data_IF_662583595077
#
_entry.id   IF_662583595077
#
_cell.length_a   1.000
_cell.length_b   1.000
_cell.length_c   1.000
_cell.angle_alpha   90.00
_cell.angle_beta   90.00
_cell.angle_gamma   90.00
#
_symmetry.space_group_name_H-M   'P 1'
#
loop_
_entity.id
_entity.type
_entity.pdbx_description
1 polymer ?
#
# COMPACT_ATOMS: atom_id res chain seq x y z
N UNK A 1 20.70 18.91 1.37
CA UNK A 1 21.01 16.97 1.32
C UNK A 1 21.93 15.94 1.96
N UNK A 2 22.83 16.54 1.96
CA UNK A 2 23.68 16.11 2.93
C UNK A 2 23.63 16.04 4.52
N UNK A 3 23.06 17.31 4.78
CA UNK A 3 22.44 17.36 6.11
C UNK A 3 20.74 16.81 6.36
N UNK A 4 20.38 16.16 5.42
CA UNK A 4 19.17 15.32 5.62
C UNK A 4 19.63 14.05 6.02
N UNK A 5 20.79 13.67 5.38
CA UNK A 5 21.14 12.04 5.97
C UNK A 5 22.10 12.09 7.23
N UNK A 6 22.85 13.63 7.89
CA UNK A 6 23.06 13.25 9.22
C UNK A 6 21.90 12.94 10.20
N UNK A 7 20.75 12.97 9.62
CA UNK A 7 19.44 13.05 10.61
C UNK A 7 18.71 11.47 10.35
N UNK A 8 18.92 10.90 9.70
CA UNK A 8 18.92 9.15 9.76
C UNK A 8 19.21 8.42 10.54
N UNK A 9 18.73 7.84 11.95
CA UNK A 9 19.49 7.01 12.51
C UNK A 9 19.82 5.49 11.63
N UNK A 10 20.59 5.04 12.11
CA UNK A 10 21.03 3.79 11.75
C UNK A 10 19.93 2.45 11.48
N UNK A 11 19.32 2.55 13.11
CA UNK A 11 18.10 2.10 12.81
C UNK A 11 17.05 2.15 12.12
N UNK A 12 16.92 3.24 11.44
CA UNK A 12 15.64 3.75 10.44
C UNK A 12 15.71 3.35 9.08
N UNK A 13 17.03 2.97 8.59
CA UNK A 13 17.41 1.43 7.68
C UNK A 13 18.02 0.44 8.37
N UNK A 14 16.95 -0.52 8.20
CA UNK A 14 17.04 -1.97 8.28
C UNK A 14 17.11 -2.32 7.06
N UNK A 15 18.87 -2.56 6.71
CA UNK A 15 19.44 -2.50 5.08
C UNK A 15 20.09 -3.62 4.91
N UNK A 16 20.13 -4.75 4.58
CA UNK A 16 21.29 -5.70 4.85
C UNK A 16 22.16 -5.87 4.06
N UNK A 17 23.59 -5.43 4.13
CA UNK A 17 24.52 -5.14 2.98
C UNK A 17 24.70 -4.18 2.25
N UNK A 18 25.72 -3.66 1.72
CA UNK A 18 25.92 -2.82 0.89
C UNK A 18 25.80 -3.06 -0.67
N UNK A 19 25.64 -4.04 -0.31
CA UNK A 19 25.47 -5.08 -2.50
C UNK A 19 24.46 -5.54 -2.25
N UNK A 20 22.84 -5.30 -2.13
CA UNK A 20 21.71 -6.36 -2.51
C UNK A 20 20.83 -5.33 -3.07
N UNK A 21 20.53 -5.51 -4.53
CA UNK A 21 19.77 -4.74 -5.41
C UNK A 21 19.03 -5.74 -5.83
N UNK A 22 17.59 -5.37 -6.81
CA UNK A 22 16.88 -5.63 -7.22
C UNK A 22 17.39 -5.61 -9.12
N UNK A 23 17.61 -6.25 -10.26
CA UNK A 23 17.69 -5.97 -11.24
C UNK A 23 16.55 -6.10 -12.16
N UNK A 24 16.11 -5.03 -12.94
CA UNK A 24 15.15 -4.46 -13.79
C UNK A 24 16.09 -4.93 -15.39
N UNK A 25 15.53 -5.86 -16.13
CA UNK A 25 15.36 -5.25 -17.57
C UNK A 25 14.47 -4.17 -18.31
N UNK A 26 15.31 -3.91 -19.14
CA UNK A 26 14.52 -2.91 -20.22
C UNK A 26 12.96 -3.56 -20.34
N UNK A 27 12.67 -4.80 -21.06
CA UNK A 27 11.45 -5.19 -21.05
C UNK A 27 10.57 -5.22 -19.98
N UNK A 28 11.02 -6.01 -19.12
CA UNK A 28 10.50 -5.98 -17.34
C UNK A 28 10.10 -4.39 -16.79
N UNK A 29 10.72 -3.36 -17.26
CA UNK A 29 10.88 -1.91 -16.66
C UNK A 29 9.20 -1.52 -17.05
N UNK A 30 9.53 -1.78 -18.17
CA UNK A 30 8.47 -1.51 -19.26
C UNK A 30 7.10 -2.09 -19.14
N UNK A 31 7.30 -3.37 -18.98
CA UNK A 31 5.99 -3.93 -18.31
C UNK A 31 5.27 -4.04 -17.27
N UNK A 32 6.27 -3.34 -16.13
CA UNK A 32 6.08 -3.05 -15.10
C UNK A 32 5.29 -1.33 -15.24
N UNK A 33 5.47 -0.69 -15.88
CA UNK A 33 5.04 0.79 -15.71
C UNK A 33 3.59 0.68 -16.72
N UNK A 34 3.82 0.00 -17.79
CA UNK A 34 2.02 0.17 -18.34
C UNK A 34 1.08 -0.72 -17.52
N UNK A 35 1.90 -2.29 -16.86
CA UNK A 35 1.00 -2.82 -15.94
C UNK A 35 0.85 -1.90 -14.43
N UNK A 36 1.24 -1.01 -14.05
CA UNK A 36 1.22 -0.18 -13.07
C UNK A 36 0.16 0.69 -13.02
N UNK A 37 0.48 1.39 -14.26
CA UNK A 37 -0.81 2.52 -15.11
C UNK A 37 -1.68 2.46 -15.23
N UNK A 38 -2.13 0.74 -15.56
CA UNK A 38 -3.41 0.57 -16.68
C UNK A 38 -3.94 0.09 -15.08
N UNK A 39 -3.55 -0.60 -14.46
CA UNK A 39 -4.08 -0.88 -12.79
C UNK A 39 -4.59 -0.18 -12.36
N UNK A 40 -3.89 1.46 -12.27
CA UNK A 40 -4.19 2.08 -11.26
C UNK A 40 -5.33 3.03 -12.34
N UNK A 41 -5.25 3.07 -12.98
CA UNK A 41 -6.46 3.68 -13.95
C UNK A 41 -7.53 2.52 -14.07
N UNK A 42 -7.97 1.65 -13.94
CA UNK A 42 -8.96 0.49 -13.34
C UNK A 42 -9.17 0.83 -12.43
N UNK A 43 -8.59 0.58 -10.72
CA UNK A 43 -8.62 0.78 -9.69
C UNK A 43 -9.91 2.02 -9.47
N UNK A 44 -8.98 3.27 -9.74
CA UNK A 44 -9.26 4.80 -9.57
C UNK A 44 -10.86 4.84 -10.25
N UNK A 45 -10.88 4.21 -11.70
CA UNK A 45 -12.04 4.16 -12.22
C UNK A 45 -13.21 3.38 -11.49
N UNK A 46 -12.55 2.07 -11.03
CA UNK A 46 -13.84 1.49 -10.35
C UNK A 46 -14.13 2.45 -9.11
N UNK A 47 -13.53 2.87 -8.16
CA UNK A 47 -13.63 3.71 -7.20
C UNK A 47 -14.40 4.44 -7.15
N UNK A 48 -14.29 5.23 -8.01
CA UNK A 48 -14.92 6.57 -8.68
C UNK A 48 -16.55 5.84 -8.97
N UNK A 49 -16.47 4.97 -9.60
CA UNK A 49 -17.81 4.40 -9.88
C UNK A 49 -18.89 3.76 -8.71
N UNK A 50 -18.02 3.09 -7.65
CA UNK A 50 -18.64 2.51 -6.75
C UNK A 50 -18.96 4.06 -5.72
N UNK A 51 -18.30 4.83 -5.18
CA UNK A 51 -18.61 6.11 -4.79
C UNK A 51 -20.10 6.87 -5.20
N UNK A 52 -20.22 6.80 -6.73
CA UNK A 52 -21.27 7.33 -6.83
C UNK A 52 -22.53 6.23 -6.99
N UNK A 53 -22.94 5.17 -6.85
CA UNK A 53 -23.53 4.25 -6.61
C UNK A 53 -24.40 4.32 -5.66
N UNK A 54 -25.76 4.08 -5.18
CA UNK A 54 -26.25 4.32 -3.84
C UNK A 54 -26.26 3.14 -3.14
N UNK A 55 -26.27 1.49 -3.66
CA UNK A 55 -25.84 0.33 -3.21
C UNK A 55 -24.69 0.20 -3.37
N UNK A 56 -23.73 -0.45 -2.53
CA UNK A 56 -22.14 -0.86 -2.52
C UNK A 56 -22.45 -2.35 -2.07
N UNK A 57 -21.43 -3.07 -2.47
CA UNK A 57 -21.63 -4.36 -1.98
C UNK A 57 -21.36 -4.61 -0.04
N UNK A 58 -21.89 -6.13 0.04
CA UNK A 58 -22.35 -5.82 1.25
C UNK A 58 -21.51 -5.90 2.36
N UNK A 59 -19.80 -6.32 2.22
CA UNK A 59 -18.95 -5.86 2.82
C UNK A 59 -18.17 -4.60 3.01
N UNK A 60 -18.61 -3.98 1.63
CA UNK A 60 -18.18 -2.28 2.47
C UNK A 60 -19.28 -1.67 3.27
N UNK A 61 -20.80 -2.01 2.82
CA UNK A 61 -21.56 -1.53 4.07
C UNK A 61 -21.11 -2.17 5.48
N UNK A 62 -21.08 -3.42 5.46
CA UNK A 62 -20.70 -3.89 7.04
C UNK A 62 -19.62 -3.09 7.40
N UNK A 63 -18.69 -2.98 6.50
CA UNK A 63 -17.07 -2.16 7.40
C UNK A 63 -17.40 -0.71 7.03
N UNK A 64 -17.80 -0.12 6.43
CA UNK A 64 -17.34 1.06 6.08
C UNK A 64 -19.46 2.04 5.91
N UNK A 65 -19.94 1.45 6.41
CA UNK A 65 -21.33 2.08 6.24
C UNK A 65 -21.14 3.59 6.90
N UNK A 66 -20.43 3.34 8.54
CA UNK A 66 -20.62 4.34 9.46
C UNK A 66 -19.92 5.33 8.50
N UNK A 67 -19.21 5.33 8.14
CA UNK A 67 -18.27 6.65 7.11
C UNK A 67 -18.34 6.51 5.73
N UNK A 68 -19.76 5.77 5.31
CA UNK A 68 -20.24 6.08 4.01
C UNK A 68 -20.67 7.58 3.53
N UNK A 69 -20.67 8.36 4.20
CA UNK A 69 -21.34 9.80 4.04
C UNK A 69 -19.78 10.27 3.27
N UNK A 70 -18.51 10.13 4.24
CA UNK A 70 -17.31 10.88 3.87
C UNK A 70 -16.92 10.63 2.32
N UNK A 71 -16.83 9.48 1.71
CA UNK A 71 -16.33 8.74 0.27
C UNK A 71 -17.25 9.73 -0.80
N UNK A 72 -18.34 9.72 -0.02
CA UNK A 72 -19.27 10.46 -1.57
C UNK A 72 -19.23 11.85 -1.42
N UNK A 73 -18.73 12.72 -0.51
CA UNK A 73 -18.37 13.86 -0.69
C UNK A 73 -16.98 14.44 -1.35
N UNK A 74 -16.28 13.38 -1.24
CA UNK A 74 -14.45 13.53 -1.88
C UNK A 74 -14.88 13.73 -2.80
N UNK A 75 -15.45 12.25 -3.66
CA UNK A 75 -15.26 12.32 -5.27
C UNK A 75 -13.61 12.27 -5.77
N UNK A 76 -12.70 12.74 -5.39
CA UNK A 76 -11.16 12.89 -6.09
C UNK A 76 -10.56 11.69 -6.20
N UNK A 77 -11.41 10.61 -6.03
CA UNK A 77 -10.76 9.18 -6.24
C UNK A 77 -9.25 8.77 -5.29
N UNK A 78 -8.38 8.26 -6.43
CA UNK A 78 -6.91 7.15 -5.88
C UNK A 78 -6.02 8.67 -6.34
N UNK A 79 -5.21 9.16 -5.83
CA UNK A 79 -4.00 10.31 -5.78
C UNK A 79 -3.00 9.63 -5.52
N UNK A 80 -2.57 8.32 -4.79
CA UNK A 80 -1.15 7.75 -4.44
C UNK A 80 -1.98 6.65 -4.18
N UNK A 81 -0.50 5.10 -4.94
CA UNK A 81 -0.68 4.02 -4.37
C UNK A 81 0.75 3.70 -4.80
N UNK A 82 1.17 2.70 -3.92
CA UNK A 82 1.83 1.88 -3.67
C UNK A 82 1.54 0.49 -4.48
N UNK A 83 1.70 0.02 -5.59
CA UNK A 83 1.44 -1.48 -6.09
C UNK A 83 2.49 -2.35 -5.49
N UNK A 84 2.17 -3.47 -4.95
CA UNK A 84 3.36 -4.67 -4.40
C UNK A 84 2.75 -5.81 -5.89
N UNK A 85 3.75 -6.16 -6.13
CA UNK A 85 3.81 -7.16 -7.25
C UNK A 85 4.79 -8.62 -6.76
N UNK A 86 4.41 -9.69 -7.48
CA UNK A 86 4.56 -11.00 -7.38
C UNK A 86 4.68 -11.44 -8.98
N UNK A 87 4.83 -12.99 -8.73
CA UNK A 87 4.42 -13.57 -10.11
C UNK A 87 3.74 -14.60 -10.29
N UNK A 88 3.14 -14.82 -11.13
CA UNK A 88 2.85 -16.41 -11.21
C UNK A 88 3.41 -17.44 -12.23
N UNK A 89 2.86 -18.66 -11.99
CA UNK A 89 4.34 -19.37 -12.27
C UNK A 89 4.82 -19.66 -14.14
N UNK A 90 4.16 -18.91 -14.62
CA UNK A 90 4.88 -18.39 -16.07
C UNK A 90 5.62 -17.01 -16.05
N UNK A 91 5.83 -16.54 -14.51
CA UNK A 91 6.58 -15.26 -14.25
C UNK A 91 6.04 -14.63 -14.97
N UNK A 92 4.72 -13.87 -15.28
CA UNK A 92 4.29 -12.71 -15.13
C UNK A 92 4.08 -12.01 -13.98
N UNK A 93 4.04 -10.77 -14.40
CA UNK A 93 3.87 -9.77 -12.85
C UNK A 93 2.33 -9.78 -12.68
N UNK A 94 1.74 -10.14 -11.52
CA UNK A 94 0.75 -10.03 -10.52
C UNK A 94 0.70 -9.11 -9.08
N UNK A 95 -0.28 -8.32 -9.31
CA UNK A 95 -1.01 -7.45 -8.31
C UNK A 95 -1.14 -7.97 -6.67
N UNK A 96 0.07 -8.16 -5.91
CA UNK A 96 -0.24 -8.57 -4.67
C UNK A 96 -1.69 -7.73 -3.99
N UNK A 97 -1.08 -6.39 -3.87
CA UNK A 97 -1.96 -5.08 -2.81
C UNK A 97 -1.83 -4.51 -3.71
N UNK A 98 -2.63 -2.96 -3.54
CA UNK A 98 -2.73 -1.80 -3.46
C UNK A 98 -2.96 -0.93 -2.16
N UNK A 99 -1.55 -0.57 -1.76
CA UNK A 99 -1.52 0.50 -0.89
C UNK A 99 -1.62 2.07 -1.32
N UNK A 100 -2.75 2.42 -0.84
CA UNK A 100 -3.46 3.40 -1.39
C UNK A 100 -4.10 4.22 0.00
N UNK A 101 -4.35 3.64 0.82
CA UNK A 101 -4.34 4.76 2.30
C UNK A 101 -2.97 4.94 2.74
N UNK A 102 -1.57 4.33 3.45
CA UNK A 102 -0.97 4.44 3.77
C UNK A 102 0.59 3.81 3.13
N UNK A 103 0.81 3.81 1.79
CA UNK A 103 1.68 3.39 1.28
C UNK A 103 2.99 3.66 2.39
N UNK A 104 3.94 3.23 2.14
CA UNK A 104 5.01 3.70 3.20
C UNK A 104 6.21 3.38 1.82
N UNK A 105 7.28 4.06 2.32
CA UNK A 105 8.66 3.68 1.18
C UNK A 105 9.27 4.78 0.34
N UNK A 106 8.54 5.77 0.12
CA UNK A 106 8.70 7.03 -0.62
C UNK A 106 9.76 7.67 -0.56
N UNK A 107 10.07 7.59 1.17
CA UNK A 107 11.20 8.11 1.23
C UNK A 107 12.20 6.99 1.42
N UNK A 108 12.12 6.38 2.12
CA UNK A 108 12.75 5.07 2.55
C UNK A 108 13.96 4.72 1.32
N UNK A 109 12.67 4.53 0.01
CA UNK A 109 13.62 4.02 -0.86
C UNK A 109 15.10 4.58 -1.83
N UNK A 110 14.67 5.82 -1.63
CA UNK A 110 15.65 7.02 -2.14
C UNK A 110 16.33 6.81 -1.22
N UNK A 111 17.00 7.07 -0.05
CA UNK A 111 17.78 6.66 1.37
C UNK A 111 18.67 5.51 0.69
N UNK A 112 17.55 4.40 0.67
CA UNK A 112 18.05 2.65 0.23
C UNK A 112 18.90 2.67 -0.47
N UNK A 113 18.71 3.95 -1.90
CA UNK A 113 19.16 3.80 -3.14
C UNK A 113 20.76 4.20 -2.75
N UNK A 114 21.32 5.34 -1.95
CA UNK A 114 22.28 5.96 -1.15
C UNK A 114 23.34 4.96 -0.66
N UNK A 115 23.05 4.23 0.52
CA UNK A 115 23.40 3.24 0.93
C UNK A 115 23.77 1.91 -0.16
N UNK A 116 23.02 1.67 -0.96
CA UNK A 116 23.60 0.39 -1.81
C UNK A 116 24.54 0.52 -3.00
N UNK A 117 24.86 2.08 -3.42
CA UNK A 117 26.05 2.46 -4.22
C UNK A 117 25.35 2.22 -5.48
N UNK A 118 24.08 1.96 -5.68
CA UNK A 118 22.78 1.16 -6.90
C UNK A 118 23.34 2.07 -8.40
N UNK A 119 23.30 3.22 -8.22
CA UNK A 119 24.25 3.90 -9.58
C UNK A 119 25.52 3.40 -10.29
N UNK A 120 26.28 2.63 -9.56
CA UNK A 120 27.35 1.52 -10.05
C UNK A 120 26.97 0.62 -10.63
N UNK A 121 25.83 -0.06 -10.39
CA UNK A 121 25.31 -1.50 -10.82
C UNK A 121 24.38 -1.54 -11.84
N UNK A 122 23.41 0.40 -11.87
CA UNK A 122 22.85 0.26 -13.19
C UNK A 122 21.95 1.35 -12.92
N UNK A 123 20.82 1.75 -13.84
CA UNK A 123 19.95 3.02 -13.29
C UNK A 123 19.02 2.74 -12.22
N UNK A 124 19.26 4.25 -11.41
CA UNK A 124 18.58 3.51 -9.62
C UNK A 124 17.06 4.13 -10.18
N UNK A 125 15.96 3.17 -9.05
CA UNK A 125 14.55 3.80 -10.09
C UNK A 125 14.05 4.15 -8.77
N UNK A 126 14.77 4.46 -7.60
CA UNK A 126 13.57 4.85 -6.14
C UNK A 126 13.30 6.20 -6.76
N UNK A 127 11.80 6.60 -6.12
CA UNK A 127 11.70 7.94 -6.44
C UNK A 127 12.49 8.99 -6.09
N UNK A 128 12.69 10.62 -6.55
CA UNK A 128 13.53 11.18 -5.62
C UNK A 128 12.95 11.44 -4.53
N UNK A 129 14.23 12.18 -3.47
CA UNK A 129 14.05 11.77 -2.22
C UNK A 129 13.10 12.91 -1.98
N UNK A 130 13.11 14.22 -2.43
CA UNK A 130 12.21 15.30 -1.76
C UNK A 130 10.59 15.25 -2.89
N UNK A 131 10.51 13.66 -3.64
CA UNK A 131 9.00 14.14 -4.70
C UNK A 131 7.92 13.92 -3.61
N UNK A 132 7.93 12.82 -2.98
CA UNK A 132 6.48 13.05 -2.15
C UNK A 132 6.69 13.84 -1.55
N UNK A 133 7.30 14.78 -0.40
CA UNK A 133 7.17 16.25 0.02
C UNK A 133 6.51 17.25 -0.66
N UNK A 134 7.09 17.16 -1.87
CA UNK A 134 6.96 18.22 -2.86
C UNK A 134 5.17 18.11 -3.61
N UNK A 135 5.67 16.63 -4.02
CA UNK A 135 3.79 16.44 -4.00
C UNK A 135 2.15 16.95 -3.14
N UNK A 136 3.07 16.88 -2.23
CA UNK A 136 1.62 16.88 -0.87
C UNK A 136 1.51 18.36 -0.96
N UNK A 137 2.58 19.09 -0.97
CA UNK A 137 2.76 20.99 -0.89
C UNK A 137 1.80 21.34 -1.79
N UNK A 138 2.52 21.05 -3.36
CA UNK A 138 1.39 20.90 -4.25
C UNK A 138 0.45 21.02 -4.52
N UNK A 139 -0.51 19.70 -3.22
CA UNK A 139 -1.83 19.16 -3.39
C UNK A 139 -2.25 19.91 -2.09
N UNK A 140 -1.97 20.14 -0.64
CA UNK A 140 -2.75 20.58 0.24
C UNK A 140 -2.00 21.74 1.31
N UNK A 141 -1.01 22.47 0.11
CA UNK A 141 -0.84 23.75 0.18
C UNK A 141 0.50 23.77 1.15
N UNK A 142 1.04 25.02 1.76
CA UNK A 142 2.37 25.16 2.31
C UNK A 142 2.00 24.72 4.00
N UNK A 143 0.81 24.36 4.48
CA UNK A 143 0.63 24.08 5.83
C UNK A 143 -0.22 22.64 5.92
N UNK A 144 0.82 21.61 6.22
CA UNK A 144 0.64 20.35 6.20
C UNK A 144 0.07 19.90 7.92
N UNK A 145 -0.64 19.33 8.14
CA UNK A 145 -0.91 18.56 8.75
C UNK A 145 -0.91 16.84 9.24
N UNK A 146 -0.05 15.91 9.38
CA UNK A 146 0.11 14.77 9.15
C UNK A 146 -0.07 13.74 10.11
N UNK A 147 -1.50 13.40 9.87
CA UNK A 147 -2.25 12.65 10.95
C UNK A 147 -1.92 11.24 10.76
N UNK A 148 -1.49 11.08 12.05
CA UNK A 148 -1.32 9.01 12.29
C UNK A 148 -2.09 8.06 13.39
N UNK A 149 -2.00 7.27 13.40
CA UNK A 149 -2.86 6.39 14.72
C UNK A 149 -1.35 5.84 15.20
N UNK A 150 -0.22 5.39 14.76
CA UNK A 150 0.58 5.46 15.51
C UNK A 150 2.00 5.64 15.21
N UNK A 151 3.09 5.35 15.90
CA UNK A 151 4.04 5.91 15.45
C UNK A 151 5.00 5.53 13.97
N UNK A 152 4.96 6.41 13.09
CA UNK A 152 5.47 5.88 11.63
C UNK A 152 6.78 6.90 11.12
N UNK A 153 7.94 6.21 11.63
CA UNK A 153 9.18 6.83 11.49
C UNK A 153 9.74 8.12 10.05
N UNK A 154 8.81 7.73 8.93
CA UNK A 154 8.88 7.91 7.81
C UNK A 154 8.17 9.28 7.79
N UNK A 155 7.18 9.33 8.82
CA UNK A 155 6.30 10.88 8.80
C UNK A 155 7.62 11.94 9.15
N UNK A 156 8.24 11.98 9.75
CA UNK A 156 9.03 12.64 10.79
C UNK A 156 10.20 13.17 9.76
N UNK A 157 10.47 12.47 9.02
CA UNK A 157 11.49 12.49 7.62
C UNK A 157 10.44 13.24 6.19
N UNK A 158 8.90 13.06 6.19
CA UNK A 158 8.24 13.85 5.41
C UNK A 158 8.21 15.17 5.79
N UNK A 159 7.78 15.35 7.03
CA UNK A 159 7.70 17.11 8.15
C UNK A 159 9.02 17.53 7.69
N UNK A 160 10.14 17.57 8.05
CA UNK A 160 11.48 17.34 7.99
C UNK A 160 11.46 18.05 6.44
N UNK A 161 11.47 17.23 5.13
CA UNK A 161 11.73 17.59 3.81
C UNK A 161 10.34 18.76 3.33
N UNK A 162 9.11 19.18 4.20
CA UNK A 162 8.21 19.86 3.75
C UNK A 162 8.95 21.06 4.06
N UNK A 163 9.48 21.13 5.36
CA UNK A 163 9.87 22.60 5.91
C UNK A 163 11.23 22.43 4.93
N UNK A 164 12.29 21.81 4.85
CA UNK A 164 13.26 22.15 3.89
C UNK A 164 12.67 23.07 2.76
N UNK A 165 11.54 22.48 2.41
CA UNK A 165 10.90 23.10 0.80
C UNK A 165 9.97 24.65 1.15
N UNK A 166 10.10 24.83 2.31
CA UNK A 166 9.36 25.88 2.89
C UNK A 166 8.02 26.33 3.01
N UNK A 167 7.66 24.85 3.27
CA UNK A 167 6.42 24.76 4.10
C UNK A 167 6.38 24.38 5.55
N UNK A 168 5.31 24.42 6.09
CA UNK A 168 5.27 23.97 7.76
C UNK A 168 4.66 22.59 7.83
N UNK A 169 5.04 21.89 8.51
CA UNK A 169 4.00 20.35 9.06
C UNK A 169 4.39 20.25 10.35
N UNK A 170 3.29 19.59 10.81
CA UNK A 170 3.17 19.13 12.22
C UNK A 170 2.51 17.67 12.29
N UNK A 171 2.90 16.93 12.69
CA UNK A 171 2.61 15.55 12.97
C UNK A 171 1.52 15.48 14.17
N UNK A 172 0.49 14.94 14.16
CA UNK A 172 -0.60 14.93 14.73
C UNK A 172 -1.22 13.19 15.12
N UNK A 173 -0.82 13.13 16.08
CA UNK A 173 -1.70 11.16 16.90
C UNK A 173 -3.05 11.74 16.92
N UNK A 174 -4.23 10.97 15.80
CA UNK A 174 -5.12 10.68 16.15
C UNK A 174 -5.58 10.04 17.24
N UNK A 175 -6.24 11.34 18.25
CA UNK A 175 -6.95 11.33 19.61
C UNK A 175 -8.07 12.04 20.05
N UNK A 176 -8.51 11.99 21.13
CA UNK A 176 -9.64 13.08 21.18
C UNK A 176 -9.17 14.76 21.46
N UNK A 177 -8.20 14.72 21.44
CA UNK A 177 -7.31 16.68 20.93
C UNK A 177 -7.36 16.75 19.61
N UNK A 178 -6.88 15.92 18.95
CA UNK A 178 -6.65 15.85 17.47
C UNK A 178 -7.28 17.03 16.69
N UNK A 179 -8.47 17.13 16.88
CA UNK A 179 -9.47 18.05 16.20
C UNK A 179 -9.11 19.81 16.85
N UNK A 180 -8.53 19.70 18.02
CA UNK A 180 -8.06 21.06 18.48
C UNK A 180 -6.89 21.20 18.17
N UNK A 181 -6.15 20.41 18.42
CA UNK A 181 -4.67 20.54 17.69
C UNK A 181 -4.33 20.99 15.98
N UNK A 182 -5.43 20.13 15.41
CA UNK A 182 -5.41 20.96 14.38
C UNK A 182 -6.11 21.79 13.43
N UNK A 183 -7.24 22.65 14.84
CA UNK A 183 -7.67 23.33 14.47
C UNK A 183 -6.86 25.13 14.94
N UNK A 184 -5.72 24.69 16.39
CA UNK A 184 -5.25 24.94 16.49
C UNK A 184 -3.69 25.63 15.97
N UNK A 185 -3.07 24.72 14.70
CA UNK A 185 -1.91 24.61 13.64
C UNK A 185 -2.70 25.06 12.60
N UNK A 186 -4.27 25.30 12.38
CA UNK A 186 -4.66 25.90 11.42
C UNK A 186 -4.23 25.07 9.91
N UNK A 187 -4.17 24.19 9.66
CA UNK A 187 -3.48 23.26 8.29
C UNK A 187 -4.25 24.05 7.10
N UNK A 188 -3.43 24.04 6.02
CA UNK A 188 -4.16 23.63 4.29
C UNK A 188 -4.33 22.90 3.74
N UNK A 189 -4.07 21.32 4.79
CA UNK A 189 -4.67 20.41 4.14
C UNK A 189 -3.93 19.27 5.18
N UNK A 190 -4.32 18.33 5.07
CA UNK A 190 -4.18 16.73 5.99
C UNK A 190 -3.37 15.82 4.72
N UNK A 191 -2.15 14.99 5.40
CA UNK A 191 -1.65 13.87 5.25
C UNK A 191 -1.90 12.89 5.64
N UNK A 192 -3.18 12.16 5.57
CA UNK A 192 -3.39 10.98 6.36
C UNK A 192 -2.26 9.69 6.09
N UNK A 193 -1.43 9.02 7.36
CA UNK A 193 -0.96 8.43 7.37
C UNK A 193 -1.74 7.12 8.22
N UNK A 194 -2.68 6.39 7.65
CA UNK A 194 -3.21 5.80 8.35
C UNK A 194 -3.88 4.24 7.68
N UNK A 195 -4.21 3.42 7.85
CA UNK A 195 -4.97 2.49 6.95
C UNK A 195 -6.70 2.08 7.17
N UNK A 196 -6.76 1.24 6.34
CA UNK A 196 -8.53 1.53 6.59
C UNK A 196 -8.94 0.91 8.04
N UNK A 197 -8.25 0.03 9.25
CA UNK A 197 -8.67 0.21 10.38
C UNK A 197 -9.15 1.32 10.98
N UNK A 198 -8.93 2.90 10.78
CA UNK A 198 -9.00 3.97 10.99
C UNK A 198 -10.53 4.28 11.28
N UNK A 199 -11.26 3.17 10.42
CA UNK A 199 -12.75 3.28 10.73
C UNK A 199 -13.42 3.00 12.18
N UNK A 200 -12.52 2.13 13.23
CA UNK A 200 -12.92 2.08 14.60
C UNK A 200 -12.46 3.34 15.28
N UNK A 201 -12.15 5.04 14.87
CA UNK A 201 -12.12 5.81 14.92
C UNK A 201 -13.03 6.71 14.28
N UNK A 202 -14.55 6.57 13.84
CA UNK A 202 -15.19 7.21 12.88
C UNK A 202 -15.55 8.34 13.36
N UNK A 203 -16.20 7.85 14.58
CA UNK A 203 -16.50 9.64 15.34
C UNK A 203 -15.96 10.91 15.45
N UNK A 204 -14.13 11.00 15.19
CA UNK A 204 -13.24 11.48 15.92
C UNK A 204 -12.98 11.77 13.98
N UNK A 205 -13.19 11.14 12.74
CA UNK A 205 -13.06 11.28 11.67
C UNK A 205 -14.03 12.49 11.02
N UNK A 206 -15.10 11.99 11.43
CA UNK A 206 -16.41 12.59 11.32
C UNK A 206 -16.50 13.89 11.90
N UNK A 207 -15.85 14.24 13.03
CA UNK A 207 -15.77 15.42 13.42
C UNK A 207 -14.80 16.20 12.76
N UNK A 208 -13.54 15.53 12.54
CA UNK A 208 -12.21 16.38 11.27
C UNK A 208 -12.85 16.83 10.13
N UNK A 209 -13.60 15.79 9.33
CA UNK A 209 -14.06 16.33 8.15
C UNK A 209 -14.68 17.72 7.85
N UNK A 210 -16.04 17.81 9.28
CA UNK A 210 -16.38 19.43 9.36
C UNK A 210 -15.43 20.65 8.76
N UNK A 211 -14.15 20.42 9.43
CA UNK A 211 -13.27 21.04 9.07
C UNK A 211 -12.95 21.34 7.12
N UNK A 212 -13.23 20.49 6.35
CA UNK A 212 -13.47 20.72 5.32
C UNK A 212 -12.01 21.02 4.22
N UNK A 213 -11.16 20.56 4.92
CA UNK A 213 -9.54 20.55 4.49
C UNK A 213 -9.25 19.68 3.51
N UNK A 214 -8.64 20.08 2.32
CA UNK A 214 -8.16 18.92 1.21
C UNK A 214 -7.41 17.94 2.38
N UNK A 215 -7.62 16.59 1.66
CA UNK A 215 -6.97 15.62 2.34
C UNK A 215 -6.10 14.63 1.19
N UNK A 216 -5.04 14.00 1.86
CA UNK A 216 -4.38 13.06 0.81
C UNK A 216 -3.98 11.79 1.88
N UNK A 217 -4.28 10.43 1.64
CA UNK A 217 -5.01 10.25 0.66
C UNK A 217 -6.30 10.47 0.88
N UNK A 218 -7.55 10.70 -0.09
CA UNK A 218 -8.88 10.88 -0.19
C UNK A 218 -9.79 9.43 0.83
N UNK A 219 -10.97 9.53 1.22
CA UNK A 219 -11.38 8.80 1.89
C UNK A 219 -11.52 7.66 1.46
N UNK A 220 -12.12 7.81 0.16
CA UNK A 220 -13.01 6.47 -0.46
C UNK A 220 -11.58 5.75 -0.83
N UNK A 221 -10.29 6.25 -1.08
CA UNK A 221 -9.31 5.65 -1.24
C UNK A 221 -8.38 4.20 -0.01
N UNK A 222 -8.81 5.54 1.28
CA UNK A 222 -8.38 4.79 2.24
C UNK A 222 -8.72 3.71 3.23
N UNK A 223 -10.76 4.01 2.68
CA UNK A 223 -11.10 2.64 3.36
C UNK A 223 -12.03 1.84 2.29
N UNK A 224 -12.23 2.02 0.55
CA UNK A 224 -12.29 0.90 -0.30
C UNK A 224 -11.01 0.52 -0.90
N UNK A 225 -9.99 1.20 -1.39
CA UNK A 225 -9.35 0.86 -2.66
C UNK A 225 -8.16 0.47 -1.80
N UNK A 226 -7.84 0.44 -0.26
CA UNK A 226 -6.90 0.18 0.45
C UNK A 226 -7.26 -1.46 1.17
N UNK A 227 -8.92 -2.05 0.68
CA UNK A 227 -9.01 -3.01 1.28
C UNK A 227 -8.58 -3.83 0.01
N UNK A 228 -8.18 -4.92 0.92
CA UNK A 228 -7.85 -6.07 -0.27
C UNK A 228 -9.14 -6.55 -0.68
N UNK A 229 -10.29 -6.67 0.03
CA UNK A 229 -11.21 -7.21 -1.16
C UNK A 229 -12.01 -6.46 -2.01
N UNK A 230 -11.37 -4.91 -2.12
CA UNK A 230 -11.10 -4.20 -3.38
C UNK A 230 -10.75 -5.05 -4.63
N UNK A 231 -9.38 -5.61 -4.20
CA UNK A 231 -9.16 -6.66 -5.65
C UNK A 231 -9.85 -7.64 -6.18
N UNK A 232 -11.22 -8.06 -5.38
CA UNK A 232 -11.92 -9.05 -6.00
C UNK A 232 -12.64 -8.40 -7.08
N UNK A 233 -13.08 -7.15 -6.88
CA UNK A 233 -13.74 -6.29 -7.49
C UNK A 233 -13.15 -5.94 -9.22
N UNK A 234 -11.44 -5.68 -9.03
CA UNK A 234 -11.20 -5.29 -9.68
C UNK A 234 -10.71 -6.63 -10.74
N UNK A 235 -10.30 -7.79 -9.68
CA UNK A 235 -10.06 -8.80 -10.52
C UNK A 235 -11.15 -9.24 -11.68
N UNK A 236 -12.46 -9.17 -11.29
CA UNK A 236 -13.53 -9.64 -12.63
C UNK A 236 -13.39 -8.64 -13.37
N UNK A 237 -12.71 -7.21 -13.18
CA UNK A 237 -12.63 -6.30 -14.35
C UNK A 237 -11.51 -6.24 -15.36
N UNK A 238 -10.55 -7.02 -14.58
CA UNK A 238 -9.47 -7.07 -15.12
C UNK A 238 -8.75 -7.27 -16.72
N UNK A 239 -8.65 -6.57 -17.50
CA UNK A 239 -8.25 -7.19 -18.75
C UNK A 239 -7.04 -7.40 -19.12
N UNK A 240 -6.04 -7.18 -18.45
CA UNK A 240 -4.18 -7.14 -18.58
C UNK A 240 -4.06 -8.71 -17.91
N UNK A 241 -5.09 -9.04 -17.47
CA UNK A 241 -4.53 -10.44 -16.10
C UNK A 241 -3.65 -10.56 -15.19
N UNK A 242 -3.45 -9.00 -15.13
CA UNK A 242 -2.28 -8.77 -13.73
C UNK A 242 -2.66 -8.81 -12.35
N UNK A 243 -4.24 -8.32 -12.13
CA UNK A 243 -4.39 -9.05 -10.65
C UNK A 243 -5.06 -10.47 -10.75
N UNK A 244 -4.27 -11.15 -9.76
CA UNK A 244 -4.95 -12.89 -9.52
C UNK A 244 -6.44 -12.70 -9.29
N UNK A 245 -6.80 -14.13 -9.07
CA UNK A 245 -8.30 -14.33 -8.88
C UNK A 245 -8.46 -14.08 -7.58
N UNK A 246 -9.74 -13.40 -7.49
CA UNK A 246 -9.46 -12.94 -6.02
C UNK A 246 -11.11 -13.46 -5.51
N UNK A 247 -11.50 -13.58 -4.40
CA UNK A 247 -12.95 -13.72 -3.87
C UNK A 247 -12.87 -13.30 -2.58
N UNK A 248 -13.77 -12.18 -1.77
CA UNK A 248 -14.41 -12.12 -0.62
C UNK A 248 -15.39 -13.40 -0.58
N UNK A 249 -14.56 -13.95 0.88
CA UNK A 249 -15.03 -14.88 1.21
C UNK A 249 -16.47 -14.45 2.16
N UNK A 250 -17.15 -16.01 2.30
CA UNK A 250 -18.64 -15.67 2.65
C UNK A 250 -18.80 -16.01 3.76
N UNK A 251 -19.58 -15.36 4.79
CA UNK A 251 -19.57 -16.00 6.56
C UNK A 251 -20.30 -17.21 6.21
N UNK A 252 -21.79 -17.26 5.55
CA UNK A 252 -22.55 -17.83 5.73
C UNK A 252 -22.35 -19.23 4.80
N UNK A 253 -21.41 -19.46 4.47
CA UNK A 253 -21.27 -20.50 2.68
C UNK A 253 -20.11 -20.71 2.55
N UNK A 254 -19.81 -21.95 3.41
CA UNK A 254 -18.14 -23.16 3.66
C UNK A 254 -18.53 -23.51 2.13
N UNK A 255 -18.98 -24.11 1.86
CA UNK A 255 -19.39 -24.73 0.28
C UNK A 255 -18.84 -23.73 -0.57
N UNK A 256 -19.26 -22.73 -1.18
CA UNK A 256 -18.68 -21.82 -1.45
C UNK A 256 -17.76 -21.48 -1.06
N UNK A 257 -17.45 -21.28 -0.74
CA UNK A 257 -15.75 -20.96 -0.11
C UNK A 257 -14.93 -22.11 -0.38
N UNK A 258 -14.96 -23.29 -0.02
CA UNK A 258 -14.46 -24.22 -0.42
C UNK A 258 -13.98 -24.72 -2.18
N UNK A 259 -15.12 -23.89 -2.99
CA UNK A 259 -15.18 -23.89 -4.07
C UNK A 259 -14.40 -22.86 -5.37
N UNK A 260 -14.28 -22.01 -4.03
CA UNK A 260 -13.25 -21.02 -4.82
C UNK A 260 -11.91 -21.05 -5.27
N UNK A 261 -11.35 -21.58 -4.80
CA UNK A 261 -9.92 -22.41 -4.58
C UNK A 261 -9.27 -23.85 -4.16
N UNK A 262 -8.39 -24.22 -4.76
CA UNK A 262 -7.86 -25.31 -4.12
C UNK A 262 -7.17 -24.81 -3.31
N UNK A 263 -6.58 -25.71 -1.87
CA UNK A 263 -5.99 -24.98 -0.87
C UNK A 263 -4.56 -24.52 -1.44
N UNK A 264 -4.05 -25.62 -2.31
CA UNK A 264 -2.32 -25.22 -2.56
C UNK A 264 -2.29 -24.32 -3.47
N UNK A 265 -3.45 -24.01 -3.82
CA UNK A 265 -3.39 -22.72 -4.40
C UNK A 265 -3.76 -21.23 -4.33
N UNK A 266 -4.26 -21.29 -3.02
CA UNK A 266 -4.70 -20.39 -2.03
C UNK A 266 -4.29 -19.38 -1.39
N UNK A 267 -4.19 -18.35 -1.42
CA UNK A 267 -3.75 -17.04 0.17
C UNK A 267 -5.28 -16.94 0.51
N UNK A 268 -4.91 -17.09 2.36
CA UNK A 268 -5.85 -16.36 2.58
C UNK A 268 -5.40 -14.69 2.92
N UNK A 269 -6.52 -13.68 3.18
CA UNK A 269 -5.42 -12.46 3.92
C UNK A 269 -6.53 -12.17 4.36
N UNK A 270 -6.76 -11.56 5.27
CA UNK A 270 -7.24 -10.34 6.02
C UNK A 270 -7.35 -8.76 5.61
N UNK A 271 -8.89 -8.14 5.08
CA UNK A 271 -8.96 -7.10 4.28
C UNK A 271 -8.34 -6.40 4.81
N UNK A 272 -8.51 -5.67 6.09
CA UNK A 272 -7.67 -4.89 6.33
C UNK A 272 -6.45 -4.68 7.00
N UNK A 273 -5.90 -6.10 6.73
CA UNK A 273 -5.02 -6.63 7.61
C UNK A 273 -3.51 -5.34 6.62
N UNK A 274 -2.30 -5.03 7.76
CA UNK A 274 -1.42 -4.48 6.89
C UNK A 274 -0.17 -5.16 7.41
N UNK A 275 1.08 -5.24 7.14
CA UNK A 275 2.55 -5.21 7.63
C UNK A 275 2.78 -7.19 7.07
N UNK A 276 1.93 -7.76 6.17
CA UNK A 276 2.17 -8.71 6.23
C UNK A 276 1.43 -9.92 7.03
N UNK A 277 0.66 -9.21 7.81
CA UNK A 277 0.14 -9.74 9.74
C UNK A 277 -1.38 -10.69 8.78
N UNK A 278 -2.00 -11.99 9.40
CA UNK A 278 -3.28 -12.37 8.47
C UNK A 278 -3.29 -13.20 7.43
N UNK A 279 -2.36 -13.09 7.15
CA UNK A 279 -1.39 -14.49 5.96
C UNK A 279 -1.58 -15.59 6.03
N UNK A 280 -1.82 -16.44 5.17
CA UNK A 280 -1.99 -17.63 5.16
C UNK A 280 -1.84 -18.23 4.22
N UNK A 281 -0.45 -19.12 3.46
CA UNK A 281 -0.35 -19.31 2.30
C UNK A 281 -0.68 -20.80 2.51
N UNK A 282 -1.68 -21.22 1.43
CA UNK A 282 -2.54 -22.62 1.71
C UNK A 282 -1.41 -24.17 0.92
N UNK A 283 -0.49 -23.74 0.36
CA UNK A 283 0.44 -24.43 0.30
C UNK A 283 1.22 -24.93 1.11
N UNK A 284 1.50 -24.28 2.07
CA UNK A 284 2.31 -24.59 2.97
C UNK A 284 1.61 -24.75 4.58
N UNK A 285 0.15 -24.54 4.48
CA UNK A 285 -0.81 -25.18 5.57
C UNK A 285 -0.99 -26.43 5.84
N UNK A 286 -0.85 -27.25 6.86
CA UNK A 286 -0.57 -28.37 7.09
C UNK A 286 -2.03 -29.12 7.73
N UNK A 287 -2.93 -28.10 8.16
CA UNK A 287 -4.18 -28.69 9.13
C UNK A 287 -5.15 -28.44 8.35
N UNK A 288 -6.28 -29.11 8.53
CA UNK A 288 -7.70 -29.08 7.84
C UNK A 288 -8.22 -27.67 6.96
N UNK A 289 -7.68 -27.78 5.75
CA UNK A 289 -8.48 -26.12 5.37
C UNK A 289 -9.61 -25.68 5.27
N UNK A 290 -10.74 -26.74 5.45
CA UNK A 290 -12.00 -26.48 5.83
C UNK A 290 -11.85 -26.11 7.41
N UNK A 291 -11.84 -26.40 8.27
CA UNK A 291 -11.34 -25.91 9.76
C UNK A 291 -11.08 -24.61 9.94
N UNK A 292 -10.17 -24.35 8.86
CA UNK A 292 -9.27 -22.91 9.20
C UNK A 292 -10.07 -21.90 8.31
N UNK A 293 -10.94 -22.49 7.00
CA UNK A 293 -12.00 -21.38 6.35
C UNK A 293 -12.99 -21.31 7.68
N UNK A 294 -13.71 -21.94 7.91
CA UNK A 294 -14.54 -22.09 9.70
C UNK A 294 -14.05 -20.94 10.59
N UNK A 295 -13.29 -21.33 10.72
CA UNK A 295 -12.00 -20.36 12.25
C UNK A 295 -12.43 -19.01 11.21
N UNK A 296 -11.67 -18.29 10.19
CA UNK A 296 -11.99 -17.50 9.46
C UNK A 296 -13.20 -16.78 9.58
N UNK A 297 -14.24 -17.51 8.98
CA UNK A 297 -15.64 -17.18 8.75
C UNK A 297 -15.64 -16.55 10.01
N UNK A 298 -16.06 -17.26 11.36
CA UNK A 298 -16.33 -16.74 12.43
C UNK A 298 -15.71 -15.31 13.26
N UNK A 299 -14.30 -15.10 12.61
CA UNK A 299 -14.38 -13.80 12.99
C UNK A 299 -14.66 -12.71 12.37
N UNK A 300 -15.04 -11.44 13.41
CA UNK A 300 -15.47 -10.76 13.07
C UNK A 300 -14.65 -9.71 11.79
N UNK A 301 -13.48 -9.94 11.17
CA UNK A 301 -12.70 -9.27 9.63
C UNK A 301 -13.31 -10.76 8.80
N UNK A 302 -13.44 -9.39 8.18
CA UNK A 302 -13.55 -10.02 6.41
C UNK A 302 -12.32 -10.01 5.47
N UNK A 303 -12.48 -11.48 4.99
CA UNK A 303 -11.20 -12.01 4.57
C UNK A 303 -11.26 -12.26 2.58
N UNK A 304 -10.18 -12.58 2.49
CA UNK A 304 -10.10 -12.88 0.93
C UNK A 304 -9.52 -13.95 0.90
N UNK A 305 -10.07 -14.83 -0.06
CA UNK A 305 -9.18 -16.03 -0.48
C UNK A 305 -9.01 -15.34 -2.04
N UNK A 306 -7.48 -15.32 -2.50
CA UNK A 306 -6.38 -14.67 -3.42
C UNK A 306 -5.62 -16.07 -4.30
N UNK A 307 -5.42 -16.09 -5.69
CA UNK A 307 -4.87 -16.82 -6.50
C UNK A 307 -3.08 -16.65 -6.24
N UNK A 308 -2.40 -17.77 -5.60
CA UNK A 308 -0.73 -18.11 -5.00
C UNK A 308 -0.34 -17.56 -6.29
N UNK A 309 0.40 -16.22 -5.81
CA UNK A 309 1.79 -16.02 -6.91
C UNK A 309 2.73 -16.22 -6.08
N UNK A 310 4.31 -16.09 -6.39
CA UNK A 310 4.91 -16.92 -6.17
C UNK A 310 6.22 -15.44 -6.58
N UNK A 311 6.96 -15.33 -5.18
CA UNK A 311 8.18 -14.44 -4.79
C UNK A 311 9.14 -14.85 -5.19
N UNK A 312 9.69 -14.30 -5.87
CA UNK A 312 10.89 -14.64 -6.76
C UNK A 312 12.36 -15.17 -5.61
N UNK A 313 12.67 -16.22 -5.91
CA UNK A 313 13.94 -16.59 -5.28
C UNK A 313 14.89 -16.38 -5.60
N UNK A 314 16.10 -15.90 -4.57
CA UNK A 314 17.29 -15.61 -4.76
C UNK A 314 18.50 -16.47 -5.17
N UNK A 315 19.51 -16.62 -5.56
CA UNK A 315 20.78 -17.63 -5.43
C UNK A 315 20.96 -18.15 -3.84
N UNK A 316 20.75 -16.98 -3.06
CA UNK A 316 21.07 -17.12 -1.23
C UNK A 316 19.63 -18.12 -0.60
N UNK A 317 18.57 -18.27 -1.55
CA UNK A 317 17.21 -18.94 -1.03
C UNK A 317 16.55 -17.85 -0.56
N UNK A 318 16.75 -16.95 -0.37
CA UNK A 318 15.84 -15.81 -0.51
C UNK A 318 14.37 -14.96 -1.21
N UNK A 319 13.40 -14.66 -0.34
CA UNK A 319 12.62 -14.36 -1.66
C UNK A 319 12.25 -12.86 -1.80
N UNK A 320 12.39 -12.56 -3.04
CA UNK A 320 12.11 -10.69 -2.99
C UNK A 320 10.29 -10.80 -3.97
N UNK A 321 9.79 -9.32 -3.77
CA UNK A 321 8.78 -8.33 -4.72
C UNK A 321 9.36 -7.49 -4.80
N UNK A 322 8.61 -6.70 -5.78
CA UNK A 322 8.84 -5.43 -6.18
C UNK A 322 7.44 -4.73 -5.97
N UNK A 323 8.12 -3.20 -5.72
CA UNK A 323 6.76 -2.51 -5.64
C UNK A 323 7.06 -1.20 -6.32
N UNK A 324 5.88 -0.26 -7.17
CA UNK A 324 5.56 0.22 -7.70
C UNK A 324 5.04 1.65 -7.22
N UNK A 325 5.46 2.41 -7.08
CA UNK A 325 4.86 3.56 -6.48
C UNK A 325 4.42 4.69 -7.90
N UNK A 326 2.77 4.58 -7.95
CA UNK A 326 2.12 5.73 -8.95
C UNK A 326 1.60 6.98 -8.33
N UNK A 327 1.69 7.99 -8.91
CA UNK A 327 1.02 9.13 -8.46
C UNK A 327 0.05 9.41 -9.42
N UNK A 328 -1.39 9.97 -9.56
CA UNK A 328 -2.06 10.78 -10.30
C UNK A 328 -1.92 9.72 -11.67
N UNK A 329 -1.85 8.47 -11.82
CA UNK A 329 -1.72 7.59 -12.54
C UNK A 329 -0.79 7.65 -13.48
N UNK A 330 0.45 7.52 -12.70
CA UNK A 330 1.86 7.96 -13.41
C UNK A 330 2.74 6.97 -12.45
N UNK A 331 3.66 6.67 -13.02
CA UNK A 331 4.46 5.50 -12.42
C UNK A 331 5.63 6.72 -11.67
N UNK A 332 6.23 6.78 -10.72
CA UNK A 332 6.79 7.89 -10.05
C UNK A 332 8.27 6.91 -9.50
N UNK A 333 8.48 5.77 -9.29
CA UNK A 333 9.31 4.96 -9.18
C UNK A 333 9.77 3.80 -8.40
N UNK A 334 10.29 3.27 -8.19
CA UNK A 334 10.39 1.46 -7.40
C UNK A 334 11.29 1.09 -5.95
N UNK A 335 10.74 0.30 -5.65
CA UNK A 335 11.28 -0.30 -4.27
C UNK A 335 11.17 -2.01 -4.40
N UNK A 336 12.11 -2.17 -3.78
CA UNK A 336 11.97 -3.85 -3.74
C UNK A 336 12.27 -4.16 -2.34
N UNK A 337 11.56 -5.68 -1.93
CA UNK A 337 12.06 -5.84 -0.73
C UNK A 337 12.53 -6.96 -0.82
N UNK A 338 12.98 -7.53 0.37
CA UNK A 338 13.79 -9.40 0.16
C UNK A 338 13.70 -9.88 1.50
N UNK A 339 13.48 -11.53 1.78
CA UNK A 339 13.26 -11.95 3.15
C UNK A 339 13.73 -13.32 2.82
N UNK A 340 14.03 -14.01 4.38
CA UNK A 340 14.33 -15.46 4.31
C UNK A 340 12.76 -15.96 3.91
N UNK A 341 11.71 -15.25 4.22
CA UNK A 341 10.03 -15.85 4.48
C UNK A 341 9.67 -15.82 3.16
N UNK A 342 8.43 -16.39 2.82
CA UNK A 342 7.74 -16.26 1.42
C UNK A 342 6.55 -15.01 1.83
N UNK A 343 6.82 -14.75 3.29
CA UNK A 343 5.78 -13.22 3.26
C UNK A 343 6.83 -12.18 3.55
N UNK A 344 6.77 -11.64 2.59
CA UNK A 344 8.03 -10.72 2.48
C UNK A 344 7.62 -9.05 3.85
N UNK A 345 8.02 -8.99 4.47
CA UNK A 345 7.85 -7.75 5.35
C UNK A 345 8.48 -7.53 6.61
N UNK A 346 8.81 -6.26 6.59
CA UNK A 346 10.22 -5.40 7.12
C UNK A 346 9.59 -5.75 9.01
N UNK A 347 8.62 -6.02 9.36
CA UNK A 347 8.28 -6.69 10.59
C UNK A 347 9.10 -8.01 10.90
N UNK A 348 8.69 -8.34 9.70
CA UNK A 348 8.80 -10.40 9.70
C UNK A 348 10.08 -11.00 9.23
N UNK A 349 11.14 -9.97 9.37
CA UNK A 349 12.77 -9.89 8.96
C UNK A 349 13.01 -9.89 7.61
N UNK A 350 12.10 -9.42 6.95
CA UNK A 350 12.47 -8.61 5.85
C UNK A 350 13.24 -7.32 5.64
N UNK A 351 13.55 -6.69 4.50
CA UNK A 351 14.56 -5.26 4.23
C UNK A 351 14.47 -4.96 3.00
N UNK A 352 14.37 -3.57 2.70
CA UNK A 352 14.48 -2.96 1.65
C UNK A 352 15.68 -2.78 1.17
N UNK A 353 15.59 -3.41 -0.38
CA UNK A 353 16.86 -3.50 -1.20
C UNK A 353 16.55 -2.33 -2.63
N UNK A 354 17.55 -1.94 -3.18
CA UNK A 354 17.73 -0.76 -4.27
C UNK A 354 17.28 -1.19 -5.53
N UNK A 355 15.91 -0.73 -6.26
CA UNK A 355 15.80 -1.50 -7.80
C UNK A 355 16.87 -0.49 -8.91
N UNK A 356 17.18 -1.28 -9.44
CA UNK A 356 18.17 -0.74 -10.60
C UNK A 356 18.08 -1.44 -12.53
N UNK A 357 17.51 -0.17 -12.97
CA UNK A 357 17.33 -0.55 -14.45
C UNK A 357 18.62 -1.05 -15.08
N UNK A 358 18.92 -2.19 -15.67
CA UNK A 358 19.98 -2.38 -16.48
C UNK A 358 20.07 -2.36 -17.94
N UNK A 359 20.79 -2.22 -18.88
CA UNK A 359 20.61 -2.22 -20.34
C UNK A 359 21.66 -3.70 -20.47
N UNK A 360 21.10 -4.52 -21.48
CA UNK A 360 22.22 -5.73 -21.54
C UNK A 360 23.07 -5.10 -22.69
N UNK A 361 24.76 -5.17 -22.25
CA UNK A 361 25.55 -4.81 -23.08
C UNK A 361 25.91 -5.34 -24.38
#
# INVERSE_FOLDING_TARGET
MDELMSLVDDNLLKTESRDTYFVLSPIQFEKLNQISESVFKLANETLLEIVNQNEVESWMESRYGVVKSLWKNGQTGMNLARIDFAWDQQKNFKVLELNTGSGSGWVRSSLTKKVASADKIGIPLAPPPTFYANYVLNKLGPKIAIIITEAVPECDLVARQIESLGGEAKVIYLSEVAVQDIIDFAPTGLLWRSHAGLVDHSELILKLSKLRLPQIPSFESMFISADKSFLAVLSDRDTTGAIPKTYVLLKNDLTKNLNFMEQNKAVLKAGDSIRGREVVLGKNFKSSWEDKLKEIMNSNKEWIIQELCYLQNTKDNRYEDIAVFVVDGVVQGFMSRISANEIVNVEQGGFGQSVVLKYDN
#
